data_IF_917060810527
#
_entry.id   IF_917060810527
#
_cell.length_a   1.000
_cell.length_b   1.000
_cell.length_c   1.000
_cell.angle_alpha   90.00
_cell.angle_beta   90.00
_cell.angle_gamma   90.00
#
_symmetry.space_group_name_H-M   'P 1'
#
loop_
_entity.id
_entity.type
_entity.pdbx_description
1 polymer ?
#
# COMPACT_ATOMS: atom_id res chain seq x y z
N UNK A 1 0.67 14.03 -15.33
CA UNK A 1 -0.90 13.00 -14.90
C UNK A 1 -0.64 12.10 -13.97
N UNK A 2 -1.42 12.00 -13.14
CA UNK A 2 -1.64 11.24 -11.76
C UNK A 2 -2.56 9.49 -12.74
N UNK A 3 -1.92 8.74 -12.33
CA UNK A 3 -2.00 7.53 -12.60
C UNK A 3 -2.92 6.85 -11.26
N UNK A 4 -3.90 5.79 -11.04
CA UNK A 4 -4.50 5.44 -10.80
C UNK A 4 -4.40 3.95 -10.77
N UNK A 5 -4.68 3.27 -9.08
CA UNK A 5 -4.82 1.67 -8.95
C UNK A 5 -6.31 1.61 -7.91
N UNK A 6 -6.95 0.74 -8.06
CA UNK A 6 -8.13 0.65 -7.69
C UNK A 6 -8.04 -1.04 -6.86
N UNK A 7 -8.80 -1.48 -5.95
CA UNK A 7 -9.29 -2.84 -5.60
C UNK A 7 -9.65 -3.01 -4.08
N UNK A 8 -9.52 -4.07 -3.38
CA UNK A 8 -9.65 -4.42 -2.34
C UNK A 8 -8.87 -4.75 -1.29
N UNK A 9 -8.95 -4.53 0.25
CA UNK A 9 -8.10 -4.68 0.73
C UNK A 9 -8.59 -6.24 1.65
N UNK A 10 -8.13 -7.24 1.61
CA UNK A 10 -8.55 -8.32 1.82
C UNK A 10 -8.01 -8.94 3.22
N UNK A 11 -8.41 -9.86 3.96
CA UNK A 11 -7.79 -10.29 4.82
C UNK A 11 -7.59 -11.83 4.62
N UNK A 12 -6.27 -12.28 4.74
CA UNK A 12 -5.79 -14.09 4.73
C UNK A 12 -5.94 -14.34 6.80
N UNK A 13 -6.95 -15.42 7.19
CA UNK A 13 -6.93 -15.73 8.33
C UNK A 13 -8.36 -15.08 9.13
N UNK A 14 -8.14 -14.74 10.18
CA UNK A 14 -9.09 -14.20 11.26
C UNK A 14 -9.53 -12.86 10.78
N UNK A 15 -10.89 -13.03 10.05
CA UNK A 15 -11.41 -11.45 9.87
C UNK A 15 -11.24 -10.51 11.43
N UNK A 16 -11.01 -9.18 11.06
CA UNK A 16 -10.67 -8.29 11.76
C UNK A 16 -12.07 -7.06 12.54
N UNK A 17 -11.72 -7.30 13.39
CA UNK A 17 -12.67 -6.30 14.31
C UNK A 17 -12.21 -5.41 14.83
N UNK A 18 -12.78 -4.33 13.80
CA UNK A 18 -12.03 -2.57 13.83
C UNK A 18 -12.94 -1.97 15.40
N UNK A 19 -12.36 -1.05 16.08
CA UNK A 19 -12.60 -0.40 16.72
C UNK A 19 -13.22 0.98 16.60
N UNK A 20 -12.80 1.23 15.40
CA UNK A 20 -12.70 2.96 14.55
C UNK A 20 -12.30 3.83 14.39
N UNK A 21 -10.91 3.62 15.13
CA UNK A 21 -9.66 4.28 15.40
C UNK A 21 -8.76 3.67 14.51
N UNK A 22 -8.79 2.72 13.60
CA UNK A 22 -7.71 2.30 12.55
C UNK A 22 -7.26 2.74 11.50
N UNK A 23 -6.30 3.05 11.43
CA UNK A 23 -6.17 3.90 10.25
C UNK A 23 -5.54 2.50 9.47
N UNK A 24 -5.98 2.32 7.73
CA UNK A 24 -5.38 1.90 6.92
C UNK A 24 -4.46 2.49 6.18
N UNK A 25 -3.43 2.62 5.76
CA UNK A 25 -2.72 2.74 4.83
C UNK A 25 -2.34 2.34 3.60
N UNK A 26 -1.96 2.77 2.42
CA UNK A 26 -1.78 2.26 1.23
C UNK A 26 -0.83 2.93 0.52
N UNK A 27 0.25 2.36 -0.14
CA UNK A 27 1.27 3.08 -0.86
C UNK A 27 1.97 1.88 -2.56
N UNK A 28 1.83 3.06 -2.78
CA UNK A 28 2.32 2.80 -4.50
C UNK A 28 4.08 3.11 -4.14
N UNK A 29 4.65 1.88 -4.67
CA UNK A 29 6.22 1.95 -4.22
C UNK A 29 7.12 1.76 -4.96
N UNK A 30 8.17 2.14 -5.75
CA UNK A 30 9.60 1.31 -6.36
C UNK A 30 10.64 0.45 -5.51
N UNK A 31 10.06 -0.79 -5.25
CA UNK A 31 10.58 -1.72 -4.21
C UNK A 31 11.71 -2.41 -4.38
N UNK A 32 12.07 -2.53 -5.95
CA UNK A 32 12.42 -3.91 -6.39
C UNK A 32 14.34 -3.66 -6.12
N UNK A 33 14.98 -2.46 -5.96
CA UNK A 33 15.93 -2.32 -5.38
C UNK A 33 16.47 -2.67 -3.67
N UNK A 34 17.27 -3.26 -3.75
CA UNK A 34 18.08 -3.59 -2.89
C UNK A 34 18.74 -2.55 -2.20
N UNK A 35 19.84 -1.96 -3.10
CA UNK A 35 20.82 -0.83 -3.13
C UNK A 35 19.84 0.30 -2.85
N UNK A 36 18.81 0.89 -3.04
CA UNK A 36 18.13 2.44 -2.86
C UNK A 36 17.06 2.33 -2.00
N UNK A 37 17.00 3.55 -1.14
CA UNK A 37 15.58 3.39 -0.34
C UNK A 37 14.60 3.77 -0.99
N UNK A 38 13.49 2.60 -0.67
CA UNK A 38 12.60 3.15 -1.58
C UNK A 38 11.30 3.97 -1.22
N UNK A 39 11.18 4.17 -2.51
CA UNK A 39 10.56 5.36 -3.23
C UNK A 39 8.93 5.40 -3.16
N UNK A 40 8.39 6.20 -2.58
CA UNK A 40 6.85 6.56 -2.50
C UNK A 40 6.65 6.97 -3.46
N UNK A 41 5.21 7.06 -4.56
CA UNK A 41 5.19 7.40 -5.84
C UNK A 41 4.01 8.24 -5.53
N UNK A 42 2.76 7.28 -4.58
CA UNK A 42 1.92 7.77 -3.96
C UNK A 42 1.32 6.67 -2.52
N UNK A 43 0.44 7.84 -2.16
CA UNK A 43 -0.32 7.19 -0.68
C UNK A 43 -1.67 7.39 -0.41
N UNK A 44 -2.18 6.57 0.16
CA UNK A 44 -3.74 6.98 0.51
C UNK A 44 -3.86 6.28 1.79
N UNK A 45 -4.48 7.00 2.84
CA UNK A 45 -4.84 7.03 4.17
C UNK A 45 -6.28 7.26 4.17
N UNK A 46 -6.83 5.86 4.67
CA UNK A 46 -8.71 5.62 5.36
C UNK A 46 -8.68 5.49 6.51
N UNK A 47 -9.59 6.37 7.59
CA UNK A 47 -10.06 5.56 8.55
C UNK A 47 -10.98 4.57 8.45
N UNK A 48 -10.61 3.96 9.60
CA UNK A 48 -11.63 2.69 9.09
C UNK A 48 -12.68 2.81 11.02
N UNK A 49 -14.03 2.36 10.78
CA UNK A 49 -14.79 2.47 11.33
C UNK A 49 -15.50 0.63 12.02
N UNK A 50 -16.09 1.13 13.24
CA UNK A 50 -16.37 -0.06 13.75
C UNK A 50 -17.71 -1.10 12.97
N UNK A 51 -17.32 -1.82 12.71
CA UNK A 51 -18.52 -2.79 11.74
C UNK A 51 -18.58 -2.10 10.48
N UNK A 52 -17.12 -2.39 10.43
CA UNK A 52 -17.10 -1.27 8.47
C UNK A 52 -17.09 -3.05 7.88
N UNK A 53 -18.02 -2.78 6.55
CA UNK A 53 -17.65 -4.29 5.92
C UNK A 53 -16.59 -4.74 5.03
N UNK A 54 -16.53 -5.73 4.94
CA UNK A 54 -15.19 -6.22 4.15
C UNK A 54 -15.89 -6.88 3.19
N UNK A 55 -14.99 -6.98 1.61
CA UNK A 55 -13.76 -6.45 1.54
C UNK A 55 -13.29 -4.79 1.65
N UNK A 56 -12.33 -3.60 1.80
CA UNK A 56 -12.46 -2.68 1.84
C UNK A 56 -12.21 -2.33 0.73
N UNK A 57 -12.66 -1.55 -0.15
CA UNK A 57 -12.13 -0.88 -1.13
C UNK A 57 -11.53 0.21 -0.68
N UNK A 58 -10.57 0.49 -2.39
CA UNK A 58 -9.44 1.64 -2.17
C UNK A 58 -9.58 1.85 -3.23
N UNK A 59 -8.85 3.12 -3.53
CA UNK A 59 -8.56 4.10 -4.63
C UNK A 59 -7.04 4.78 -4.34
N UNK A 60 -6.13 4.50 -4.91
CA UNK A 60 -5.08 5.30 -4.85
C UNK A 60 -4.38 5.76 -6.00
N UNK A 61 -3.89 7.25 -5.88
CA UNK A 61 -3.17 8.06 -7.02
C UNK A 61 -1.67 7.87 -7.07
N UNK A 62 -1.18 8.27 -7.74
CA UNK A 62 0.45 8.21 -7.84
C UNK A 62 1.01 8.59 -9.48
N UNK A 63 2.36 9.22 -9.07
CA UNK A 63 2.76 9.87 -9.68
C UNK A 63 4.27 9.02 -10.63
N UNK A 64 3.80 7.99 -11.70
CA UNK A 64 5.10 7.39 -12.31
C UNK A 64 6.95 8.32 -12.43
N UNK A 65 6.45 9.33 -12.96
CA UNK A 65 7.47 10.14 -13.42
C UNK A 65 7.89 10.80 -11.66
N UNK A 66 7.66 10.56 -10.51
CA UNK A 66 8.72 10.97 -9.43
C UNK A 66 9.76 9.71 -9.33
N UNK A 67 9.37 8.64 -9.50
CA UNK A 67 10.52 7.94 -9.71
C UNK A 67 11.92 7.49 -10.92
N UNK A 68 11.01 8.53 -11.95
CA UNK A 68 11.96 8.92 -13.24
C UNK A 68 13.13 9.84 -12.56
N UNK A 69 12.59 10.95 -11.83
CA UNK A 69 13.75 12.43 -11.41
C UNK A 69 14.41 11.77 -10.86
N UNK A 70 14.10 11.00 -9.89
CA UNK A 70 14.93 10.76 -8.69
C UNK A 70 15.99 9.50 -9.60
N UNK A 71 15.53 8.72 -10.04
CA UNK A 71 16.25 7.79 -11.10
C UNK A 71 17.61 8.63 -12.23
N UNK A 72 17.24 9.67 -12.67
CA UNK A 72 18.36 10.43 -13.37
C UNK A 72 19.03 11.13 -12.39
N UNK A 73 18.82 10.82 -11.28
CA UNK A 73 19.68 11.93 -10.12
C UNK A 73 20.44 10.76 -9.44
N UNK A 74 19.80 9.23 -9.12
CA UNK A 74 21.21 8.57 -8.71
C UNK A 74 21.72 7.70 -10.14
N UNK A 75 21.33 7.63 -11.44
CA UNK A 75 22.17 7.37 -12.26
C UNK A 75 21.77 6.15 -12.74
N UNK A 76 20.34 5.14 -12.42
CA UNK A 76 20.09 4.44 -11.64
C UNK A 76 18.67 3.65 -12.85
N UNK A 77 18.33 2.60 -12.85
CA UNK A 77 17.50 1.65 -13.77
C UNK A 77 16.12 1.56 -12.71
N UNK A 78 14.97 1.57 -13.35
CA UNK A 78 13.74 2.00 -12.57
C UNK A 78 13.90 0.33 -11.91
N UNK A 79 12.86 0.21 -10.19
CA UNK A 79 12.73 -0.88 -10.04
C UNK A 79 11.61 -1.28 -10.46
N UNK A 80 10.91 -2.56 -10.33
CA UNK A 80 9.56 -2.82 -10.48
C UNK A 80 9.01 -1.89 -9.21
N UNK A 81 7.78 -1.32 -9.77
CA UNK A 81 6.52 -0.90 -8.90
C UNK A 81 5.92 -1.68 -8.40
N UNK A 82 5.22 -1.51 -6.70
CA UNK A 82 4.96 -2.83 -5.86
C UNK A 82 3.49 -1.79 -5.21
N UNK A 83 2.91 -2.37 -4.57
CA UNK A 83 1.81 -2.18 -3.56
C UNK A 83 1.97 -2.68 -2.11
N UNK A 84 2.15 -1.69 -1.26
CA UNK A 84 1.51 -2.25 -0.05
C UNK A 84 0.65 -1.53 0.00
N UNK A 85 0.27 -2.56 1.92
CA UNK A 85 -0.60 -1.39 2.48
C UNK A 85 -0.49 -2.11 4.46
N UNK A 86 -1.08 -1.63 5.13
CA UNK A 86 -0.95 -1.44 6.57
C UNK A 86 -1.75 -1.09 7.30
N UNK A 87 -1.98 -1.72 8.65
CA UNK A 87 -3.33 -1.08 9.09
C UNK A 87 -2.66 -0.79 10.53
N UNK A 88 -2.64 0.29 10.93
CA UNK A 88 -2.54 0.73 12.54
C UNK A 88 -3.35 0.97 13.26
N UNK A 89 -2.72 1.00 14.61
CA UNK A 89 -4.41 1.94 15.75
C UNK A 89 -3.22 2.89 16.63
N UNK A 90 -3.10 3.86 17.19
CA UNK A 90 -2.14 4.83 17.84
C UNK A 90 -0.98 4.22 17.58
N UNK A 91 0.05 3.75 16.93
CA UNK A 91 1.36 3.76 16.22
C UNK A 91 1.71 2.26 16.39
N UNK A 92 0.84 1.16 16.77
CA UNK A 92 0.81 0.07 17.00
C UNK A 92 0.47 -0.86 15.75
N UNK A 93 1.14 -1.59 14.81
CA UNK A 93 0.89 -2.12 13.13
C UNK A 93 0.13 -3.34 13.87
N UNK A 94 -1.47 -3.45 13.32
CA UNK A 94 -2.18 -4.27 13.25
C UNK A 94 -2.17 -5.57 12.27
N UNK A 95 -2.01 -5.08 10.83
CA UNK A 95 -2.22 -5.79 9.43
C UNK A 95 -0.98 -5.66 8.96
N UNK A 96 -0.65 -6.21 7.98
CA UNK A 96 0.57 -5.65 7.19
C UNK A 96 0.30 -6.82 5.65
N UNK A 97 0.46 -5.97 4.74
CA UNK A 97 1.18 -7.02 3.37
C UNK A 97 2.23 -7.65 3.58
N UNK A 98 2.29 -9.39 3.46
CA UNK A 98 3.84 -9.76 3.96
C UNK A 98 4.38 -10.03 2.54
N UNK A 99 3.87 -9.53 1.41
CA UNK A 99 4.05 -10.49 -0.15
C UNK A 99 4.19 -9.05 -1.03
N UNK A 100 5.17 -8.77 -2.08
CA UNK A 100 5.27 -7.88 -2.78
C UNK A 100 3.77 -8.34 -3.83
N UNK A 101 3.14 -7.22 -4.01
CA UNK A 101 2.36 -7.03 -4.77
C UNK A 101 2.82 -6.55 -6.28
N UNK A 102 2.53 -6.93 -7.29
CA UNK A 102 2.91 -6.05 -8.66
C UNK A 102 1.78 -5.04 -8.52
N UNK A 103 2.39 -3.90 -8.79
CA UNK A 103 1.45 -2.90 -9.46
C UNK A 103 0.83 -3.01 -10.96
N UNK A 104 -1.05 -3.38 -10.70
CA UNK A 104 -1.80 -3.04 -11.68
C UNK A 104 -3.04 -2.25 -11.44
N UNK A 105 -3.71 -1.80 -12.85
CA UNK A 105 -4.77 -0.61 -12.52
C UNK A 105 -5.88 -1.32 -11.55
N UNK A 106 -6.01 -2.67 -11.48
CA UNK A 106 -6.81 -3.38 -10.35
C UNK A 106 -5.96 -4.44 -9.99
N UNK A 107 -6.16 -4.41 -8.63
CA UNK A 107 -5.21 -5.36 -7.14
C UNK A 107 -5.55 -5.29 -6.41
N UNK A 108 -6.58 -6.81 -6.10
CA UNK A 108 -6.16 -6.61 -4.59
C UNK A 108 -4.57 -7.05 -3.41
N UNK A 109 -5.07 -6.45 -2.37
CA UNK A 109 -3.73 -6.37 -1.82
C UNK A 109 -4.68 -7.47 -0.34
N UNK A 110 -4.06 -8.67 -0.04
CA UNK A 110 -4.04 -9.50 0.66
C UNK A 110 -3.36 -8.88 2.22
N UNK A 111 -4.05 -8.70 3.45
CA UNK A 111 -3.09 -8.85 4.54
C UNK A 111 -3.44 -9.61 5.46
N UNK A 112 -2.47 -9.41 6.77
CA UNK A 112 -2.13 -10.79 7.31
C UNK A 112 -1.86 -10.09 8.48
N UNK A 113 -2.36 -10.17 10.01
CA UNK A 113 -2.10 -10.30 11.49
C UNK A 113 -0.75 -9.97 11.47
N UNK A 114 -0.16 -8.87 12.43
CA UNK A 114 1.07 -8.65 12.75
C UNK A 114 1.65 -8.95 14.16
N UNK A 115 2.51 -10.26 13.96
CA UNK A 115 2.29 -10.77 15.46
C UNK A 115 4.15 -9.86 16.01
#
# INVERSE_FOLDING_TARGET
>A
INYRVTGHITFKGEQPKFCGDEILHISVRDSLRYDIPCIELGSKTILLYRGQQLPIYYQCYYEPNKAHMKFEELKTIPGGVTLSAQIERNDQLLYVNNTDIPLAEYKDIPLVKFE
#
